data_IF_537030990943
#
_entry.id   IF_537030990943
#
_cell.length_a   1.000
_cell.length_b   1.000
_cell.length_c   1.000
_cell.angle_alpha   90.00
_cell.angle_beta   90.00
_cell.angle_gamma   90.00
#
_symmetry.space_group_name_H-M   'P 1'
#
loop_
_entity.id
_entity.type
_entity.pdbx_description
1 polymer ?
#
# COMPACT_ATOMS: atom_id res chain seq x y z
N UNK A 1 -16.64 -2.15 -5.77
CA UNK A 1 -16.29 -1.27 -5.50
C UNK A 1 -14.94 -1.40 -6.01
N UNK A 2 -13.94 -0.94 -5.37
CA UNK A 2 -12.40 -1.23 -5.23
C UNK A 2 -11.96 -1.36 -4.08
N UNK A 3 -10.95 -1.83 -3.19
CA UNK A 3 -10.24 -1.74 -2.28
C UNK A 3 -8.79 -1.01 -2.92
N UNK A 4 -8.02 0.12 -2.49
CA UNK A 4 -6.90 0.75 -2.61
C UNK A 4 -5.88 0.74 -1.11
N UNK A 5 -5.37 0.33 -1.75
CA UNK A 5 -3.87 -0.13 -0.59
C UNK A 5 -2.61 0.93 -1.12
N UNK A 6 -2.39 1.93 -0.20
CA UNK A 6 -0.99 2.48 0.03
C UNK A 6 -0.36 2.67 0.80
N UNK A 7 1.46 1.98 0.72
CA UNK A 7 2.15 1.92 1.64
C UNK A 7 3.32 3.07 1.16
N UNK A 8 3.94 3.31 2.45
CA UNK A 8 5.32 4.45 2.43
C UNK A 8 6.71 4.40 3.45
N UNK A 9 7.87 4.44 2.73
CA UNK A 9 8.85 4.20 3.90
C UNK A 9 8.77 5.09 5.33
N UNK A 10 9.22 4.91 6.12
CA UNK A 10 8.90 5.92 6.97
C UNK A 10 10.28 6.23 7.52
N UNK A 11 10.73 7.72 7.13
CA UNK A 11 11.97 8.50 6.68
C UNK A 11 12.96 8.07 5.91
N UNK A 12 12.27 7.57 4.75
CA UNK A 12 13.08 7.34 3.65
C UNK A 12 14.14 8.33 3.33
N UNK A 13 13.74 9.76 3.39
CA UNK A 13 14.10 10.86 2.80
C UNK A 13 15.82 10.72 3.89
N UNK A 14 15.43 10.33 5.18
CA UNK A 14 16.63 10.42 5.92
C UNK A 14 17.19 9.15 5.74
N UNK A 15 17.08 8.21 5.49
CA UNK A 15 17.72 6.64 5.09
C UNK A 15 18.79 7.36 3.31
N UNK A 16 17.86 7.67 2.58
CA UNK A 16 17.93 8.18 1.36
C UNK A 16 19.18 9.23 1.24
N UNK A 17 19.62 9.98 2.21
CA UNK A 17 20.10 11.45 2.27
C UNK A 17 21.53 11.03 3.27
N UNK A 18 21.60 9.81 3.87
CA UNK A 18 22.55 8.80 4.18
C UNK A 18 23.34 7.78 3.33
N UNK A 19 22.62 7.55 2.43
CA UNK A 19 22.85 6.60 1.65
C UNK A 19 23.79 6.67 0.18
N UNK A 20 24.61 6.39 -0.24
CA UNK A 20 25.40 6.80 -1.93
C UNK A 20 23.96 6.60 -2.86
N UNK A 21 23.74 6.76 -3.88
CA UNK A 21 22.44 6.35 -5.35
C UNK A 21 22.46 5.39 -5.32
N UNK A 22 23.17 4.37 -5.56
CA UNK A 22 23.53 3.00 -5.95
C UNK A 22 22.78 2.03 -4.90
N UNK A 23 22.89 2.63 -3.29
CA UNK A 23 22.47 1.50 -2.21
C UNK A 23 21.14 2.55 -2.11
N UNK A 24 20.95 2.95 -2.33
CA UNK A 24 19.33 3.18 -2.27
C UNK A 24 18.27 2.94 -3.22
N UNK A 25 18.80 2.52 -4.36
CA UNK A 25 18.62 1.89 -5.69
C UNK A 25 18.19 0.35 -5.18
N UNK A 26 19.35 -0.29 -4.74
CA UNK A 26 19.71 -1.73 -4.40
C UNK A 26 18.44 -1.88 -3.33
N UNK A 27 18.53 -1.31 -2.22
CA UNK A 27 17.12 -1.54 -1.00
C UNK A 27 15.78 -1.01 -1.56
N UNK A 28 15.30 -0.43 -2.62
CA UNK A 28 13.92 -0.58 -3.05
C UNK A 28 14.18 -1.06 -3.80
N UNK A 29 14.79 -1.72 -5.17
CA UNK A 29 14.95 -3.18 -5.77
C UNK A 29 14.35 -4.08 -4.65
N UNK A 30 15.44 -4.03 -3.87
CA UNK A 30 15.35 -5.86 -2.86
C UNK A 30 13.98 -5.34 -1.66
N UNK A 31 13.61 -4.27 -1.59
CA UNK A 31 11.84 -3.98 -1.47
C UNK A 31 11.07 -4.39 -2.39
N UNK A 32 10.73 -4.15 -3.18
CA UNK A 32 10.21 -4.01 -4.09
C UNK A 32 9.92 -5.62 -5.39
N UNK A 33 10.95 -6.56 -5.09
CA UNK A 33 10.94 -8.02 -5.33
C UNK A 33 10.60 -9.14 -4.21
N UNK A 34 11.08 -7.87 -3.09
CA UNK A 34 10.08 -8.85 -1.55
C UNK A 34 8.70 -8.31 -1.48
N UNK A 35 7.89 -7.20 -2.41
CA UNK A 35 6.67 -6.98 -1.99
C UNK A 35 5.87 -7.32 -3.35
N UNK A 36 7.00 -7.96 -4.45
CA UNK A 36 6.53 -8.29 -5.54
C UNK A 36 6.04 -10.00 -5.79
N UNK A 37 6.95 -10.35 -5.28
CA UNK A 37 6.40 -11.86 -4.76
C UNK A 37 5.37 -12.29 -3.60
N UNK A 38 5.38 -11.37 -3.00
CA UNK A 38 3.92 -11.24 -1.82
C UNK A 38 2.68 -11.45 -2.66
N UNK A 39 2.74 -10.11 -3.33
CA UNK A 39 1.33 -9.82 -3.92
C UNK A 39 0.75 -10.87 -4.69
N UNK A 40 1.81 -12.03 -5.58
CA UNK A 40 1.32 -13.09 -6.39
C UNK A 40 0.57 -13.94 -5.57
N UNK A 41 0.34 -14.17 -4.52
CA UNK A 41 -0.53 -14.30 -3.59
C UNK A 41 -2.05 -14.23 -3.53
N UNK A 42 -2.12 -13.04 -4.15
CA UNK A 42 -3.42 -12.60 -3.49
C UNK A 42 -4.24 -12.04 -4.85
N UNK A 43 -5.01 -12.00 -4.87
CA UNK A 43 -6.29 -11.63 -5.87
C UNK A 43 -6.17 -9.74 -5.55
N UNK A 44 -4.69 -9.27 -6.23
CA UNK A 44 -4.56 -8.16 -6.88
C UNK A 44 -3.45 -7.25 -7.61
N UNK A 45 -3.82 -6.12 -7.91
CA UNK A 45 -3.46 -5.35 -9.05
C UNK A 45 -1.99 -4.60 -8.57
N UNK A 46 -0.96 -4.69 -9.16
CA UNK A 46 0.08 -3.45 -8.45
C UNK A 46 -0.14 -2.25 -9.95
N UNK A 47 -0.66 -1.33 -9.07
CA UNK A 47 -0.92 0.11 -9.66
C UNK A 47 0.69 0.60 -9.99
N UNK A 48 1.16 1.63 -11.12
CA UNK A 48 2.36 2.47 -11.00
C UNK A 48 2.63 3.33 -9.96
N UNK A 49 3.46 3.42 -9.25
CA UNK A 49 4.38 4.05 -8.65
C UNK A 49 4.94 5.01 -8.45
N UNK A 50 4.94 6.12 -7.68
CA UNK A 50 5.89 7.12 -7.73
C UNK A 50 6.36 7.56 -6.70
N UNK A 51 8.14 7.05 -7.07
CA UNK A 51 8.81 7.10 -5.43
C UNK A 51 9.14 5.77 -4.45
N UNK A 52 8.61 6.60 -3.54
CA UNK A 52 9.43 4.94 -2.30
C UNK A 52 7.73 4.35 -2.11
N UNK A 53 6.63 5.23 -2.74
CA UNK A 53 5.04 4.97 -2.90
C UNK A 53 5.45 3.08 -3.12
N UNK A 54 4.17 2.41 -2.56
CA UNK A 54 4.01 1.13 -3.31
C UNK A 54 1.94 1.18 -2.93
N UNK A 55 1.58 1.00 -4.15
CA UNK A 55 0.04 0.97 -4.68
C UNK A 55 -0.11 -0.08 -5.42
N UNK A 56 -1.40 -0.72 -4.49
CA UNK A 56 -1.95 -1.70 -5.36
C UNK A 56 -3.70 -1.90 -5.01
N UNK A 57 -4.47 -2.23 -5.53
CA UNK A 57 -5.35 -2.47 -5.80
C UNK A 57 -6.39 -3.40 -6.00
N UNK A 58 -7.70 -3.68 -5.39
CA UNK A 58 -8.02 -5.06 -5.89
C UNK A 58 -9.48 -5.15 -6.09
N UNK A 59 -10.23 -5.93 -7.34
CA UNK A 59 -11.59 -5.37 -7.77
C UNK A 59 -11.67 -5.04 -8.68
N UNK A 60 -10.18 -4.89 -9.56
CA UNK A 60 -9.91 -3.92 -10.76
C UNK A 60 -8.51 -5.11 -11.27
N UNK A 61 -8.43 -5.61 -12.44
CA UNK A 61 -8.86 -4.92 -13.54
C UNK A 61 -10.21 -6.12 -13.51
N UNK A 62 -10.47 -6.86 -12.68
CA UNK A 62 -11.38 -7.88 -12.77
C UNK A 62 -12.47 -7.73 -11.49
N UNK A 63 -13.72 -7.92 -11.83
CA UNK A 63 -13.83 -7.51 -10.41
C UNK A 63 -14.52 -8.95 -9.51
N UNK A 64 -14.10 -8.96 -8.22
CA UNK A 64 -14.27 -10.13 -7.63
C UNK A 64 -15.19 -10.06 -6.37
N UNK A 65 -16.68 -9.01 -6.89
CA UNK A 65 -17.45 -9.01 -5.59
C UNK A 65 -16.60 -8.06 -4.65
N UNK A 66 -16.95 -8.77 -3.20
CA UNK A 66 -16.84 -8.40 -2.05
C UNK A 66 -15.14 -8.55 -1.56
N UNK A 67 -14.69 -9.51 -1.87
CA UNK A 67 -13.62 -10.06 -1.84
C UNK A 67 -12.19 -9.07 -1.59
N UNK A 68 -12.32 -8.00 -2.38
CA UNK A 68 -11.39 -7.30 -2.80
C UNK A 68 -10.94 -6.14 -1.35
N UNK A 69 -11.70 -6.11 -0.50
CA UNK A 69 -11.27 -5.62 0.47
C UNK A 69 -10.38 -6.57 1.77
N UNK A 70 -11.15 -7.93 1.64
CA UNK A 70 -10.31 -9.22 1.97
C UNK A 70 -9.09 -9.22 1.61
N UNK A 71 -8.76 -9.46 0.29
CA UNK A 71 -7.36 -9.70 -0.02
C UNK A 71 -6.31 -9.10 -0.10
N UNK A 72 -6.57 -7.44 0.22
CA UNK A 72 -6.02 -5.96 0.38
C UNK A 72 -5.55 -6.20 1.61
N UNK A 73 -6.48 -6.32 2.48
CA UNK A 73 -6.18 -6.59 4.11
C UNK A 73 -5.05 -7.50 4.80
N UNK A 74 -5.10 -8.76 3.82
CA UNK A 74 -4.56 -9.84 4.10
C UNK A 74 -3.16 -9.38 3.27
N UNK A 75 -3.07 -9.52 2.15
CA UNK A 75 -1.75 -8.78 1.37
C UNK A 75 -0.85 -7.48 2.58
N UNK A 76 -1.94 -6.49 2.87
CA UNK A 76 -1.23 -5.69 3.35
C UNK A 76 -0.53 -6.32 5.27
N UNK A 77 -1.34 -7.46 5.58
CA UNK A 77 -0.48 -7.45 7.12
C UNK A 77 0.39 -8.46 6.47
N UNK A 78 0.89 -9.21 5.16
CA UNK A 78 1.87 -9.52 4.55
C UNK A 78 3.09 -9.21 4.68
N UNK A 79 2.51 -7.90 3.89
CA UNK A 79 3.42 -6.56 3.73
C UNK A 79 4.06 -6.07 4.71
N UNK A 80 3.46 -5.79 5.93
CA UNK A 80 3.74 -4.78 6.70
C UNK A 80 4.81 -5.98 7.85
N UNK A 81 4.63 -7.07 7.82
CA UNK A 81 5.45 -8.27 8.48
C UNK A 81 6.79 -8.68 7.78
N UNK A 82 6.61 -8.01 6.27
CA UNK A 82 7.69 -8.80 5.29
C UNK A 82 8.85 -7.74 5.27
N UNK A 83 8.25 -6.18 5.55
CA UNK A 83 9.32 -4.79 5.52
C UNK A 83 10.79 -5.29 6.16
N UNK A 84 10.33 -6.13 7.19
CA UNK A 84 11.36 -5.88 8.53
C UNK A 84 12.42 -6.80 8.22
N UNK A 85 12.47 -7.78 6.91
CA UNK A 85 13.17 -8.87 6.34
C UNK A 85 13.87 -7.71 5.52
N UNK A 86 13.27 -6.42 5.27
CA UNK A 86 14.34 -5.71 4.75
C UNK A 86 15.79 -5.23 5.30
N UNK A 87 16.99 -5.16 4.50
CA UNK A 87 17.74 -4.88 5.51
C UNK A 87 17.90 -3.26 4.64
N UNK A 88 18.49 -2.51 6.05
CA UNK A 88 18.81 -0.72 4.81
C UNK A 88 20.27 -1.07 4.69
N UNK A 89 20.83 -0.44 3.33
CA UNK A 89 22.51 -0.22 3.88
C UNK A 89 22.38 0.44 4.62
N UNK A 90 24.04 0.37 4.95
CA UNK A 90 25.09 0.86 6.08
C UNK A 90 24.10 0.67 7.26
N UNK A 91 23.08 0.21 7.35
CA UNK A 91 22.77 -0.17 8.85
C UNK A 91 21.82 -1.24 9.02
N UNK A 92 22.64 -2.71 9.00
CA UNK A 92 22.36 -3.90 9.39
C UNK A 92 21.88 -3.92 10.21
N UNK A 93 21.83 -3.61 11.84
CA UNK A 93 20.82 -3.77 12.36
C UNK A 93 19.47 -3.02 12.35
N UNK A 94 19.73 -1.70 11.16
CA UNK A 94 18.16 -1.38 11.22
C UNK A 94 17.04 -2.01 10.39
N UNK A 95 15.82 -1.69 10.86
CA UNK A 95 14.58 -2.11 10.00
C UNK A 95 13.76 -1.67 9.25
N UNK A 96 14.04 -1.68 8.12
CA UNK A 96 12.44 -0.65 7.70
C UNK A 96 11.30 -0.65 7.84
N UNK A 97 10.25 0.63 8.22
CA UNK A 97 9.01 0.52 8.92
C UNK A 97 8.26 0.89 7.53
N UNK A 98 7.28 0.29 7.79
CA UNK A 98 6.17 0.83 6.50
C UNK A 98 4.97 1.70 7.24
N UNK A 99 4.65 2.69 6.98
CA UNK A 99 3.00 3.00 6.95
C UNK A 99 2.49 2.83 5.79
N UNK A 100 0.66 2.51 6.18
CA UNK A 100 0.04 1.61 5.18
C UNK A 100 -1.48 2.05 5.58
N UNK A 101 -2.17 2.80 4.50
CA UNK A 101 -3.67 3.18 3.86
C UNK A 101 -4.38 2.61 3.25
N UNK A 102 -5.32 2.13 3.65
CA UNK A 102 -6.03 1.26 3.03
C UNK A 102 -7.96 2.36 3.05
N UNK A 103 -8.48 2.23 1.89
CA UNK A 103 -9.78 2.57 1.28
C UNK A 103 -10.52 2.21 0.39
N UNK A 104 -11.69 1.88 0.56
CA UNK A 104 -12.54 1.22 -0.43
C UNK A 104 -13.61 2.15 -0.89
N UNK A 105 -13.71 1.88 -2.16
CA UNK A 105 -14.71 2.88 -2.92
C UNK A 105 -15.00 2.99 -4.60
N UNK A 106 -15.98 3.70 -4.88
CA UNK A 106 -15.40 3.72 -6.30
C UNK A 106 -14.87 4.66 -6.85
N UNK A 107 -13.90 3.75 -8.31
CA UNK A 107 -12.83 4.22 -8.99
C UNK A 107 -13.21 4.66 -10.42
N UNK A 108 -12.85 5.02 -11.39
CA UNK A 108 -12.34 4.82 -12.72
C UNK A 108 -10.87 4.49 -13.13
N UNK A 109 -10.96 3.46 -13.80
CA UNK A 109 -9.92 2.80 -14.25
C UNK A 109 -9.60 2.91 -15.71
N UNK A 110 -8.75 3.53 -16.58
CA UNK A 110 -8.38 3.48 -17.79
C UNK A 110 -7.11 3.45 -18.01
N UNK A 111 -6.44 3.04 -19.50
CA UNK A 111 -5.29 3.23 -20.39
C UNK A 111 -4.92 4.91 -20.58
N UNK A 112 -4.02 5.44 -20.17
CA UNK A 112 -3.46 6.65 -20.59
C UNK A 112 -2.28 6.74 -21.18
N UNK A 113 -2.47 7.37 -22.49
CA UNK A 113 -0.71 7.19 -22.88
C UNK A 113 -1.14 6.41 -24.67
N UNK A 114 -0.65 7.05 -25.49
CA UNK A 114 -0.52 6.24 -26.94
C UNK A 114 1.09 5.72 -26.82
N UNK A 115 2.16 6.49 -26.66
CA UNK A 115 3.45 5.68 -26.73
C UNK A 115 4.14 4.89 -25.62
N UNK A 116 3.41 5.54 -24.54
CA UNK A 116 3.72 4.30 -23.10
C UNK A 116 2.42 4.49 -22.36
N UNK A 117 1.30 3.71 -22.78
CA UNK A 117 -0.01 2.63 -22.35
C UNK A 117 0.02 2.86 -21.08
N UNK A 118 -0.37 3.55 -20.04
CA UNK A 118 -0.26 3.06 -18.72
C UNK A 118 -1.56 3.20 -17.41
N UNK A 119 -2.06 1.91 -17.17
CA UNK A 119 -3.39 2.03 -16.04
C UNK A 119 -3.19 2.52 -15.16
N UNK A 120 -4.15 3.10 -15.20
CA UNK A 120 -4.47 4.40 -14.26
C UNK A 120 -5.71 4.08 -13.75
N UNK A 121 -5.90 5.08 -12.24
CA UNK A 121 -7.00 4.94 -11.50
C UNK A 121 -7.00 6.10 -11.37
N UNK A 122 -8.20 6.68 -11.42
CA UNK A 122 -8.84 8.28 -10.92
C UNK A 122 -10.07 8.10 -9.65
N UNK A 123 -9.66 8.93 -9.42
CA UNK A 123 -11.21 9.45 -8.40
C UNK A 123 -11.07 9.50 -7.12
N UNK A 124 -12.06 9.61 -6.22
CA UNK A 124 -11.22 10.56 -5.06
C UNK A 124 -11.04 9.40 -4.12
N UNK A 125 -11.40 7.79 -4.11
CA UNK A 125 -11.11 6.74 -3.96
C UNK A 125 -9.30 6.77 -3.82
N UNK A 126 -8.37 6.81 -5.01
CA UNK A 126 -7.59 7.05 -4.26
C UNK A 126 -6.32 8.07 -3.62
N UNK A 127 -7.06 9.49 -3.98
CA UNK A 127 -6.62 10.35 -3.27
C UNK A 127 -7.04 10.28 -1.43
N UNK A 128 -8.40 9.51 -1.36
CA UNK A 128 -8.69 8.95 0.35
C UNK A 128 -7.70 7.80 1.22
N UNK A 129 -7.29 6.93 -0.33
CA UNK A 129 -6.70 5.63 0.37
C UNK A 129 -4.88 6.13 0.83
N UNK A 130 -4.42 7.16 -0.16
CA UNK A 130 -3.23 8.23 0.31
C UNK A 130 -3.50 8.82 1.35
N UNK A 131 -4.77 9.58 1.70
CA UNK A 131 -4.45 10.01 2.94
C UNK A 131 -4.54 9.40 4.26
N UNK A 132 -5.48 8.22 4.17
CA UNK A 132 -5.19 6.98 5.25
C UNK A 132 -3.93 6.72 5.52
N UNK A 133 -3.01 6.53 4.43
CA UNK A 133 -1.24 6.17 4.16
C UNK A 133 -0.84 7.29 5.35
N UNK A 134 -0.79 8.62 4.70
CA UNK A 134 -0.03 9.84 5.14
C UNK A 134 -0.49 10.06 6.23
N UNK A 135 -1.57 9.42 6.99
CA UNK A 135 -1.79 9.58 8.80
C UNK A 135 -1.96 8.53 9.27
N UNK A 136 -1.60 7.70 8.63
CA UNK A 136 -0.98 6.23 9.76
C UNK A 136 0.68 6.25 10.04
N UNK A 137 0.55 5.17 11.74
CA UNK A 137 1.57 5.01 12.24
C UNK A 137 2.57 4.08 11.69
N UNK A 138 3.42 4.68 12.16
CA UNK A 138 4.85 3.19 11.60
C UNK A 138 4.18 2.10 12.16
N UNK A 139 4.51 0.86 10.95
CA UNK A 139 3.90 -0.30 11.06
C UNK A 139 3.18 -0.36 11.72
N UNK A 140 1.52 -0.09 10.98
CA UNK A 140 0.04 0.30 11.66
C UNK A 140 -0.10 0.15 10.01
N UNK A 141 -1.19 -0.41 9.54
CA UNK A 141 -2.68 -0.07 8.70
C UNK A 141 -3.47 0.84 8.88
N UNK A 142 -3.60 2.03 8.33
CA UNK A 142 -4.98 2.67 8.58
C UNK A 142 -5.84 2.44 7.50
N UNK A 143 -6.98 1.96 8.09
CA UNK A 143 -8.42 1.72 7.11
C UNK A 143 -9.47 3.09 7.41
N UNK A 144 -10.13 3.13 6.55
CA UNK A 144 -11.04 3.91 6.39
C UNK A 144 -12.19 3.46 7.17
N UNK A 145 -13.05 4.25 7.16
CA UNK A 145 -14.61 3.24 7.69
C UNK A 145 -15.49 2.40 6.37
N UNK A 146 -15.75 3.02 5.79
CA UNK A 146 -16.04 2.28 4.35
C UNK A 146 -15.32 0.69 4.00
N UNK A 147 -13.92 0.90 4.48
CA UNK A 147 -13.04 -0.02 4.44
C UNK A 147 -13.36 -1.09 5.48
N UNK A 148 -13.27 -0.45 6.88
CA UNK A 148 -13.99 -1.37 8.15
C UNK A 148 -15.57 -1.98 7.59
N UNK A 149 -16.24 -1.16 7.15
CA UNK A 149 -17.84 -1.78 6.80
C UNK A 149 -17.56 -3.17 6.07
N UNK A 150 -16.75 -3.50 4.93
CA UNK A 150 -16.30 -3.83 3.73
C UNK A 150 -16.07 -4.85 4.74
N UNK A 151 -14.80 -5.42 5.77
CA UNK A 151 -14.19 -6.06 6.44
C UNK A 151 -14.87 -6.87 7.92
N UNK A 152 -16.46 -6.33 7.93
CA UNK A 152 -16.77 -6.83 9.15
C UNK A 152 -17.55 -8.01 9.10
N UNK A 153 -18.17 -8.44 7.90
CA UNK A 153 -18.62 -9.95 7.65
C UNK A 153 -18.27 -11.25 8.04
N UNK A 154 -16.50 -11.42 8.64
CA UNK A 154 -16.47 -12.38 9.27
C UNK A 154 -14.92 -12.89 10.11
N UNK A 155 -15.22 -11.34 11.06
CA UNK A 155 -14.80 -11.37 12.30
C UNK A 155 -13.58 -11.81 12.49
N UNK A 156 -12.44 -11.54 11.26
CA UNK A 156 -11.55 -12.30 10.56
C UNK A 156 -10.27 -11.26 11.40
N UNK A 157 -10.78 -9.75 11.79
CA UNK A 157 -9.42 -8.79 11.94
C UNK A 157 -9.77 -8.33 13.30
N UNK A 158 -8.77 -8.25 14.08
CA UNK A 158 -8.57 -7.21 15.41
C UNK A 158 -8.86 -5.82 14.60
N UNK A 159 -9.37 -5.07 15.04
CA UNK A 159 -8.81 -3.94 14.30
C UNK A 159 -9.73 -2.50 15.44
N UNK A 160 -8.55 -1.77 15.88
CA UNK A 160 -9.04 -0.75 16.58
C UNK A 160 -9.63 1.20 16.55
N UNK A 161 -10.55 1.24 16.75
CA UNK A 161 -10.93 2.57 16.64
C UNK A 161 -9.76 3.70 16.99
N UNK A 162 -9.05 4.04 15.69
CA UNK A 162 -8.69 5.78 16.12
C UNK A 162 -8.61 6.32 16.13
N UNK A 163 -10.25 6.92 15.81
CA UNK A 163 -11.08 8.19 16.35
C UNK A 163 -10.79 9.12 15.37
N UNK A 164 -11.79 10.38 15.63
CA UNK A 164 -11.77 11.20 14.09
C UNK A 164 -10.55 12.02 13.71
N UNK A 165 -9.95 12.09 12.65
CA UNK A 165 -8.95 12.64 11.92
C UNK A 165 -8.91 13.43 11.02
N UNK A 166 -9.18 14.62 10.72
CA UNK A 166 -9.14 15.72 10.39
C UNK A 166 -8.14 15.31 8.77
N UNK A 167 -9.02 15.08 7.39
CA UNK A 167 -8.29 14.90 6.32
C UNK A 167 -9.01 16.00 5.38
N UNK A 168 -7.74 16.55 4.75
CA UNK A 168 -8.14 17.37 4.11
C UNK A 168 -7.94 16.86 2.65
#
# INVERSE_FOLDING_TARGET
QVTIFFSDIVGFTSIAASCTPLQVVEMLNNLYVCFDSRIESYDVYKVETIGDAYMVASGLPERNGTRHADEIAKMSLDLVAAVRQVVIPHMPTGRLQLRAGIHTGPCVAGVVGYKMPRYCLFGDTVNTASRMESTSLPQKIHISSATYDALLTDGAYEIELRGEIEVK
#
